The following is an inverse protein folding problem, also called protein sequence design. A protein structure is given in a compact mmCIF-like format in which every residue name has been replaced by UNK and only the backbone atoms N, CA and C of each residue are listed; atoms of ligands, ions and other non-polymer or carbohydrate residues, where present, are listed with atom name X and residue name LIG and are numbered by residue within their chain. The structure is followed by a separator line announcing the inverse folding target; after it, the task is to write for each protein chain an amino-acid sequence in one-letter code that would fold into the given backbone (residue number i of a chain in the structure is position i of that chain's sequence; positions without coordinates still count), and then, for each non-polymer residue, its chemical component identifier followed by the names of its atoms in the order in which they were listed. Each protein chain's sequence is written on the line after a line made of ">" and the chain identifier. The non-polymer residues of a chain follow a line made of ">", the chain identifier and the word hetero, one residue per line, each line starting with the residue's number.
data_IF_621343152798
#
_entry.id   IF_621343152798
#
_cell.length_a   1.000
_cell.length_b   1.000
_cell.length_c   1.000
_cell.angle_alpha   90.00
_cell.angle_beta   90.00
_cell.angle_gamma   90.00
#
_symmetry.space_group_name_H-M   'P 1'
#
loop_
_entity.id
_entity.type
_entity.pdbx_description
1 polymer ?
#
# COMPACT_ATOMS: atom_id res chain seq x y z
N UNK A 1 -27.10 2.64 6.56
CA UNK A 1 -25.78 2.18 6.73
C UNK A 1 -24.69 2.34 5.41
N UNK A 2 -24.65 3.06 4.83
CA UNK A 2 -23.63 2.75 3.56
C UNK A 2 -22.07 2.08 4.05
N UNK A 3 -21.86 0.97 3.57
CA UNK A 3 -20.73 0.06 3.42
C UNK A 3 -19.70 0.95 2.91
N UNK A 4 -18.74 1.20 3.59
CA UNK A 4 -17.49 1.57 2.93
C UNK A 4 -16.82 1.47 1.93
N UNK A 5 -16.76 1.96 0.92
CA UNK A 5 -16.28 0.82 -0.69
C UNK A 5 -14.88 0.87 -0.33
N UNK A 6 -14.31 -0.68 -0.67
CA UNK A 6 -12.75 -0.89 -0.73
C UNK A 6 -12.37 -1.15 -2.09
N UNK A 7 -11.46 -0.34 -1.74
CA UNK A 7 -10.13 0.14 -3.41
C UNK A 7 -10.06 -1.80 -3.54
N UNK A 8 -9.95 -1.73 -4.79
CA UNK A 8 -9.07 -2.81 -5.33
C UNK A 8 -8.03 -2.68 -6.03
N UNK A 9 -6.76 -3.18 -5.77
CA UNK A 9 -5.81 -2.99 -6.75
C UNK A 9 -5.15 -4.15 -7.47
N UNK A 10 -4.61 -3.59 -8.82
CA UNK A 10 -3.52 -5.03 -9.19
C UNK A 10 -2.67 -5.32 -8.65
N UNK A 11 -2.09 -6.51 -8.68
CA UNK A 11 -1.22 -7.22 -8.66
C UNK A 11 -0.21 -6.65 -8.30
N UNK A 12 0.30 -5.93 -9.45
CA UNK A 12 1.71 -5.24 -9.72
C UNK A 12 2.08 -4.13 -8.67
N UNK A 13 0.36 -3.44 -8.89
CA UNK A 13 0.91 -2.17 -7.72
C UNK A 13 0.75 -2.79 -6.37
N UNK A 14 0.34 -4.09 -6.19
CA UNK A 14 0.79 -4.22 -4.03
C UNK A 14 1.95 -5.05 -3.82
N UNK A 15 2.75 -5.25 -5.41
CA UNK A 15 3.87 -6.04 -5.58
C UNK A 15 4.75 -4.93 -5.07
N UNK A 16 4.59 -3.95 -5.73
CA UNK A 16 5.47 -2.86 -5.85
C UNK A 16 5.19 -2.00 -4.60
N UNK A 17 4.22 -1.88 -3.41
CA UNK A 17 4.19 -1.46 -2.04
C UNK A 17 4.59 -2.71 -0.97
N UNK A 18 5.14 -3.50 -1.65
CA UNK A 18 5.26 -4.70 -0.86
C UNK A 18 7.22 -4.34 -1.30
N UNK A 19 8.01 -4.17 -2.30
CA UNK A 19 9.06 -3.80 -2.48
C UNK A 19 9.47 -2.85 -1.57
N UNK A 20 8.97 -1.68 -1.91
CA UNK A 20 9.07 -0.39 -1.32
C UNK A 20 8.79 -0.61 0.42
N UNK A 21 8.36 -1.28 1.04
CA UNK A 21 8.18 -1.68 2.21
C UNK A 21 9.45 -2.32 2.85
N UNK A 22 10.11 -3.41 1.69
CA UNK A 22 11.09 -3.97 2.41
C UNK A 22 12.44 -3.41 1.95
N UNK A 23 12.15 -2.06 2.04
CA UNK A 23 13.40 -1.18 1.73
C UNK A 23 14.10 -1.48 3.26
N UNK A 24 15.46 -1.13 3.37
CA UNK A 24 16.18 -0.82 4.70
C UNK A 24 15.64 0.42 5.08
N UNK A 25 15.51 0.72 6.37
CA UNK A 25 14.77 2.26 6.80
C UNK A 25 13.85 2.26 6.38
N UNK A 26 12.88 1.53 5.80
CA UNK A 26 11.44 2.28 4.58
C UNK A 26 10.60 2.31 6.50
N UNK A 27 10.00 3.32 6.23
CA UNK A 27 8.25 3.44 7.18
C UNK A 27 7.11 3.06 6.43
N UNK A 28 6.57 1.54 7.13
CA UNK A 28 5.34 1.53 6.56
C UNK A 28 4.62 2.59 6.59
N UNK A 29 4.38 3.40 7.71
CA UNK A 29 3.56 4.51 7.67
C UNK A 29 3.97 5.64 6.46
N UNK A 30 5.01 5.72 6.17
CA UNK A 30 5.42 6.64 5.36
C UNK A 30 5.05 6.02 3.84
N UNK A 31 5.30 5.00 3.32
CA UNK A 31 4.97 4.65 2.42
C UNK A 31 3.17 4.51 2.34
N UNK A 32 2.48 4.13 3.30
CA UNK A 32 0.85 4.01 3.42
C UNK A 32 0.52 5.56 2.94
N UNK A 33 1.38 6.47 3.08
CA UNK A 33 0.73 8.03 3.00
C UNK A 33 1.37 8.62 1.76
N UNK A 34 2.10 7.87 1.12
CA UNK A 34 2.48 8.20 -0.04
C UNK A 34 1.29 7.18 -1.59
N UNK A 35 0.05 6.46 -0.79
CA UNK A 35 -0.50 5.62 -1.77
C UNK A 35 -1.71 5.81 -1.18
#
# INVERSE_FOLDING_TARGET
>A
FMQPTRRSYSKSFKAQVIQECAQPGASIASVALSH
#
